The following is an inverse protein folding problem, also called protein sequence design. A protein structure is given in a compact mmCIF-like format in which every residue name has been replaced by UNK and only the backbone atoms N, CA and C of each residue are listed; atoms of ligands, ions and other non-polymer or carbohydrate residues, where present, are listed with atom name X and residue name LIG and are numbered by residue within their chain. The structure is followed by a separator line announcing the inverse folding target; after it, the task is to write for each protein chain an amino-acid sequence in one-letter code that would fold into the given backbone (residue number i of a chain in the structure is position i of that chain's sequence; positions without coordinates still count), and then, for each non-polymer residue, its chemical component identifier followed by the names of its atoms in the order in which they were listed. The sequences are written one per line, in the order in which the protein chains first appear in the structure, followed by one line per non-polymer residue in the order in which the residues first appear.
data_IF_735053611691
#
_entry.id   IF_735053611691
#
_cell.length_a   1.000
_cell.length_b   1.000
_cell.length_c   1.000
_cell.angle_alpha   90.00
_cell.angle_beta   90.00
_cell.angle_gamma   90.00
#
_symmetry.space_group_name_H-M   'P 1'
#
loop_
_entity.id
_entity.type
_entity.pdbx_description
1 polymer ?
#
# COMPACT_ATOMS: atom_id res chain seq x y z
N UNK A 1 7.44 13.37 -43.03
CA UNK A 1 7.92 13.11 -41.65
C UNK A 1 6.99 13.28 -40.64
N UNK A 2 6.63 12.18 -40.00
CA UNK A 2 5.91 12.21 -39.04
C UNK A 2 6.62 13.42 -37.42
N UNK A 3 5.57 14.67 -37.21
CA UNK A 3 5.29 15.17 -36.64
C UNK A 3 5.47 13.94 -35.41
N UNK A 4 6.56 13.98 -34.43
CA UNK A 4 6.57 13.14 -32.97
C UNK A 4 6.25 13.92 -32.09
N UNK A 5 4.95 13.28 -31.79
CA UNK A 5 3.86 14.16 -30.91
C UNK A 5 4.92 14.31 -29.90
N UNK A 6 4.74 15.35 -29.34
CA UNK A 6 5.11 15.80 -28.18
C UNK A 6 4.57 15.47 -27.08
N UNK A 7 4.87 14.97 -25.60
CA UNK A 7 4.08 14.45 -24.44
C UNK A 7 3.92 16.03 -23.90
N UNK A 8 2.64 15.98 -23.69
CA UNK A 8 1.98 17.15 -22.68
C UNK A 8 0.74 16.76 -21.83
N UNK A 9 0.35 16.45 -20.63
CA UNK A 9 -0.43 16.44 -19.76
C UNK A 9 -1.04 17.42 -19.15
N UNK A 10 -2.21 17.40 -18.91
CA UNK A 10 -3.58 18.10 -17.86
C UNK A 10 -3.97 17.17 -17.05
N UNK A 11 -4.22 17.28 -15.99
CA UNK A 11 -5.32 16.52 -15.08
C UNK A 11 -6.70 17.20 -15.57
N UNK A 12 -7.57 16.54 -15.94
CA UNK A 12 -8.65 16.71 -16.39
C UNK A 12 -9.86 16.85 -14.52
N UNK A 13 -9.09 16.09 -13.46
CA UNK A 13 -9.86 16.25 -12.46
C UNK A 13 -10.89 15.40 -12.31
N UNK A 14 -12.01 16.21 -11.66
CA UNK A 14 -13.53 15.80 -11.70
C UNK A 14 -14.37 15.72 -12.26
N UNK A 15 -13.23 16.03 -13.77
CA UNK A 15 -13.92 16.11 -15.24
C UNK A 15 -13.75 15.11 -16.32
N UNK A 16 -12.51 14.04 -15.63
CA UNK A 16 -11.75 12.72 -15.87
C UNK A 16 -12.92 11.55 -16.05
N UNK A 17 -13.54 11.04 -17.42
CA UNK A 17 -14.36 10.28 -17.69
C UNK A 17 -13.97 8.76 -17.25
N UNK A 18 -12.68 8.40 -17.57
CA UNK A 18 -12.18 7.16 -17.42
C UNK A 18 -11.68 6.66 -16.47
N UNK A 19 -11.37 7.68 -15.20
CA UNK A 19 -10.88 7.64 -13.99
C UNK A 19 -9.31 6.94 -13.55
N UNK A 20 -8.50 6.72 -14.83
CA UNK A 20 -7.53 5.51 -15.26
C UNK A 20 -6.67 5.52 -13.62
N UNK A 21 -6.45 6.78 -13.41
CA UNK A 21 -5.62 7.06 -12.17
C UNK A 21 -6.22 6.35 -11.13
N UNK A 22 -7.51 6.19 -10.70
CA UNK A 22 -8.15 5.60 -9.51
C UNK A 22 -8.11 4.36 -9.41
N UNK A 23 -8.79 3.65 -10.70
CA UNK A 23 -8.91 1.91 -11.01
C UNK A 23 -7.72 1.37 -11.21
N UNK A 24 -6.63 1.61 -11.65
CA UNK A 24 -5.27 1.59 -11.65
C UNK A 24 -5.34 0.26 -10.87
N UNK A 25 -4.26 -1.08 -11.68
CA UNK A 25 -4.37 -1.73 -10.64
C UNK A 25 -3.96 -1.49 -9.24
N UNK A 26 -2.36 -1.12 -9.49
CA UNK A 26 -1.69 -0.79 -8.01
C UNK A 26 -1.60 1.14 -8.15
N UNK A 27 -1.64 1.46 -6.51
CA UNK A 27 -0.92 2.69 -6.88
C UNK A 27 0.20 2.65 -5.59
N UNK A 28 1.19 2.77 -6.43
CA UNK A 28 2.54 2.40 -5.37
C UNK A 28 2.85 3.70 -4.24
N UNK A 29 3.17 3.78 -2.93
CA UNK A 29 3.82 3.97 -2.12
C UNK A 29 4.83 3.83 -1.51
N UNK A 30 5.86 5.42 -1.62
CA UNK A 30 7.53 5.34 -0.89
C UNK A 30 7.20 5.77 0.69
N UNK A 31 8.82 5.51 0.92
CA UNK A 31 8.50 5.86 2.54
C UNK A 31 8.94 7.14 2.23
N UNK A 32 9.49 7.81 1.41
CA UNK A 32 9.35 9.33 1.06
C UNK A 32 7.99 9.95 1.28
N UNK A 33 7.07 9.31 0.59
CA UNK A 33 5.69 9.81 0.79
C UNK A 33 5.22 9.76 2.31
N UNK A 34 5.74 8.65 3.34
CA UNK A 34 5.12 9.25 4.37
C UNK A 34 5.77 9.46 4.98
N UNK A 35 7.35 9.89 4.88
CA UNK A 35 7.74 11.28 5.25
C UNK A 35 7.61 12.53 4.97
N UNK A 36 6.92 12.47 4.17
CA UNK A 36 6.12 13.52 3.65
C UNK A 36 5.25 14.22 4.13
N UNK A 37 4.02 13.12 4.48
CA UNK A 37 2.66 12.78 4.79
C UNK A 37 2.72 12.99 6.85
N UNK A 38 4.37 12.79 7.22
CA UNK A 38 4.27 13.13 8.54
C UNK A 38 4.93 14.35 8.71
N UNK A 39 5.54 15.19 7.78
CA UNK A 39 6.20 16.47 8.02
C UNK A 39 4.71 17.57 7.62
N UNK A 40 3.56 16.72 6.98
CA UNK A 40 2.59 17.75 6.71
C UNK A 40 1.52 17.44 7.69
N UNK A 41 1.77 16.91 8.63
CA UNK A 41 0.62 16.48 9.63
C UNK A 41 -0.76 15.66 9.04
N UNK A 42 -0.72 15.45 8.13
CA UNK A 42 -1.60 14.66 7.50
C UNK A 42 -1.41 12.56 7.46
N UNK A 43 -0.36 11.80 8.32
CA UNK A 43 -0.05 10.73 8.31
C UNK A 43 -1.23 9.74 8.53
N UNK A 44 -1.92 10.41 9.89
CA UNK A 44 -2.62 9.93 10.81
C UNK A 44 -4.29 9.66 9.58
N UNK A 45 -4.03 10.64 9.09
CA UNK A 45 -5.33 10.86 8.44
C UNK A 45 -5.42 9.53 6.81
N UNK A 46 -4.28 9.64 6.30
CA UNK A 46 -3.67 8.89 5.21
C UNK A 46 -3.19 7.32 5.71
N UNK A 47 -2.35 7.25 6.62
CA UNK A 47 -2.09 5.95 7.35
C UNK A 47 -2.90 4.77 6.97
N UNK A 48 -4.71 4.75 7.88
CA UNK A 48 -5.20 3.53 7.65
C UNK A 48 -5.77 3.33 6.19
N UNK A 49 -5.31 3.90 4.77
CA UNK A 49 -5.65 3.94 3.44
C UNK A 49 -4.55 3.01 2.78
N UNK A 50 -3.08 2.70 3.61
CA UNK A 50 -2.26 2.54 3.09
C UNK A 50 -2.25 0.36 3.32
N UNK A 51 -1.36 -0.46 2.77
CA UNK A 51 -1.23 -1.41 2.65
C UNK A 51 -0.14 -2.21 2.80
N UNK A 52 0.75 -2.87 3.24
CA UNK A 52 1.81 -3.56 2.84
C UNK A 52 1.25 -4.43 2.22
N UNK A 53 1.99 -4.66 0.94
CA UNK A 53 2.37 -5.96 -0.04
C UNK A 53 3.40 -6.80 0.84
N UNK A 54 3.34 -7.79 1.45
CA UNK A 54 4.03 -9.01 1.93
C UNK A 54 4.24 -9.84 0.76
N UNK A 55 5.92 -10.12 0.45
CA UNK A 55 6.14 -11.36 -0.45
C UNK A 55 5.69 -12.54 -0.11
N UNK A 56 4.81 -13.06 -0.78
CA UNK A 56 4.29 -14.70 -0.97
C UNK A 56 6.05 -15.53 -1.23
N UNK A 57 6.76 -15.16 -2.10
CA UNK A 57 7.33 -16.26 -2.19
C UNK A 57 8.91 -15.11 -3.08
N UNK A 58 9.77 -15.83 -3.03
CA UNK A 58 11.26 -14.99 -3.15
C UNK A 58 11.48 -14.18 -4.49
N UNK A 59 10.39 -14.35 -5.46
CA UNK A 59 10.42 -13.22 -6.79
C UNK A 59 8.84 -12.48 -6.32
N UNK A 60 8.60 -12.17 -5.41
CA UNK A 60 7.78 -11.19 -4.69
C UNK A 60 8.09 -9.88 -4.24
N UNK A 61 7.76 -9.01 -4.89
CA UNK A 61 8.38 -7.70 -4.34
C UNK A 61 7.48 -7.68 -2.93
N UNK A 62 8.42 -6.47 -2.17
CA UNK A 62 7.79 -6.04 -0.53
C UNK A 62 7.78 -5.03 -1.10
N UNK A 63 6.50 -4.14 -1.47
CA UNK A 63 6.04 -2.92 -1.14
C UNK A 63 4.71 -2.62 -0.61
N UNK A 64 4.53 -0.46 -0.34
CA UNK A 64 3.32 0.06 0.27
C UNK A 64 2.64 0.26 -1.19
N UNK A 65 1.40 0.50 -0.91
CA UNK A 65 0.51 0.77 -1.92
C UNK A 65 -0.74 1.42 -0.98
N UNK A 66 -1.67 2.28 -1.63
CA UNK A 66 -3.21 1.96 -1.74
C UNK A 66 -4.18 1.34 -1.28
N UNK A 67 -4.94 1.16 -0.56
CA UNK A 67 -5.99 0.34 -0.10
C UNK A 67 -6.72 0.48 -1.58
N UNK A 68 -7.41 -0.48 -1.57
CA UNK A 68 -8.48 -0.81 -2.68
C UNK A 68 -10.14 -1.04 -1.93
N UNK A 69 -10.66 -0.39 -2.63
CA UNK A 69 -12.38 -0.80 -2.04
C UNK A 69 -13.43 -1.01 -3.59
N UNK A 70 -14.34 -1.73 -3.42
CA UNK A 70 -15.10 -1.65 -4.10
C UNK A 70 -16.21 -0.54 -4.93
N UNK A 71 -16.27 -0.19 -6.24
CA UNK A 71 -16.92 0.95 -6.76
C UNK A 71 -18.17 1.13 -6.14
N UNK A 72 -19.28 1.78 -5.98
CA UNK A 72 -20.65 2.15 -5.81
C UNK A 72 -21.19 1.75 -7.36
N UNK A 73 -20.59 2.00 -8.17
CA UNK A 73 -20.89 1.81 -9.73
C UNK A 73 -20.93 0.62 -10.45
N UNK A 74 -20.66 0.00 -9.84
CA UNK A 74 -20.06 -1.93 -10.38
C UNK A 74 -18.55 -1.82 -9.08
N UNK A 75 -19.49 -2.99 -8.61
CA UNK A 75 -18.92 -3.85 -7.12
C UNK A 75 -17.93 -5.36 -7.74
N UNK A 76 -17.56 -5.36 -9.03
CA UNK A 76 -16.66 -6.16 -9.41
C UNK A 76 -15.82 -5.24 -9.92
N UNK A 77 -15.50 -4.43 -9.94
CA UNK A 77 -14.33 -3.28 -10.08
C UNK A 77 -14.15 -2.26 -9.00
N UNK A 78 -12.59 -2.18 -9.16
CA UNK A 78 -12.27 -1.57 -7.81
C UNK A 78 -11.27 -0.50 -7.68
N UNK A 79 -11.21 0.34 -7.05
CA UNK A 79 -10.53 1.62 -7.16
C UNK A 79 -10.11 2.08 -5.70
N UNK A 80 -8.83 2.73 -5.87
CA UNK A 80 -8.23 3.69 -4.81
C UNK A 80 -9.13 4.12 -3.68
N UNK A 81 -8.76 3.33 -2.53
CA UNK A 81 -9.80 4.20 -1.50
C UNK A 81 -9.72 5.69 -1.04
N UNK A 82 -8.70 6.63 -1.52
CA UNK A 82 -8.90 7.69 -1.73
C UNK A 82 -9.76 8.54 -2.71
N UNK A 83 -10.54 7.18 -3.58
CA UNK A 83 -11.31 8.24 -4.77
C UNK A 83 -12.22 7.99 -3.78
N UNK A 84 -13.27 9.05 -3.98
CA UNK A 84 -14.86 9.44 -4.23
C UNK A 84 -15.50 9.88 -4.92
N UNK A 85 -16.24 8.49 -5.00
CA UNK A 85 -17.05 8.78 -6.60
C UNK A 85 -18.03 9.31 -6.71
N UNK A 86 -18.76 9.97 -5.49
CA UNK A 86 -19.81 10.61 -5.64
C UNK A 86 -19.15 12.49 -6.10
N UNK A 87 -18.11 12.55 -5.95
CA UNK A 87 -17.36 13.51 -6.08
C UNK A 87 -16.43 13.79 -7.67
N UNK A 88 -15.98 12.18 -8.20
CA UNK A 88 -15.63 12.03 -8.81
C UNK A 88 -14.07 12.72 -8.59
N UNK A 89 -13.95 12.63 -8.09
CA UNK A 89 -12.29 13.12 -7.13
C UNK A 89 -11.41 12.25 -6.12
N UNK A 90 -10.09 12.65 -5.93
CA UNK A 90 -9.22 12.08 -4.73
C UNK A 90 -9.40 13.13 -3.97
N UNK A 91 -9.77 12.58 -2.79
CA UNK A 91 -9.73 13.08 -1.03
C UNK A 91 -8.35 13.17 -1.13
N UNK A 92 -6.80 12.29 -1.11
CA UNK A 92 -6.01 13.35 -0.58
C UNK A 92 -5.15 14.19 -1.61
N UNK A 93 -5.71 14.72 -2.74
CA UNK A 93 -5.15 15.01 -4.26
C UNK A 93 -4.23 15.96 -3.92
N UNK A 94 -3.92 16.92 -2.58
CA UNK A 94 -2.80 17.33 -2.88
C UNK A 94 -1.77 16.75 -1.83
N UNK A 95 -2.16 15.61 -1.38
CA UNK A 95 -0.98 15.07 -0.55
C UNK A 95 -1.01 13.82 -0.72
N UNK A 96 -1.31 13.37 -2.38
CA UNK A 96 -1.39 12.28 -3.43
C UNK A 96 0.36 11.95 -3.12
N UNK A 97 0.50 10.29 -3.39
CA UNK A 97 1.65 9.80 -3.51
C UNK A 97 2.51 10.40 -4.86
N UNK A 98 3.60 9.88 -4.89
CA UNK A 98 4.44 10.08 -5.80
C UNK A 98 4.15 9.51 -7.43
N UNK A 99 3.92 8.35 -7.23
CA UNK A 99 3.75 7.82 -8.15
C UNK A 99 2.07 7.91 -8.63
N UNK A 100 0.95 9.23 -8.05
CA UNK A 100 -0.14 9.88 -8.49
C UNK A 100 0.19 11.01 -9.11
N UNK A 101 1.35 11.72 -8.96
CA UNK A 101 1.57 12.70 -9.46
C UNK A 101 2.46 12.54 -10.83
N UNK A 102 3.08 11.85 -11.27
CA UNK A 102 3.39 11.51 -12.65
C UNK A 102 2.68 10.56 -13.08
N UNK A 103 1.69 10.09 -12.74
CA UNK A 103 0.88 9.27 -13.82
C UNK A 103 0.24 10.49 -14.61
N UNK A 104 -0.40 9.80 -16.15
CA UNK A 104 0.64 8.60 -16.50
C UNK A 104 1.60 8.46 -16.92
N UNK A 105 2.58 9.20 -16.78
CA UNK A 105 4.28 9.18 -17.30
C UNK A 105 5.21 8.11 -16.48
N UNK A 106 5.59 7.38 -16.89
CA UNK A 106 6.78 6.37 -15.97
C UNK A 106 7.32 5.99 -16.12
N UNK A 107 8.73 6.27 -15.45
CA UNK A 107 10.63 6.11 -15.36
C UNK A 107 11.10 4.60 -15.32
N UNK A 108 11.25 3.26 -16.14
CA UNK A 108 10.88 2.11 -15.74
C UNK A 108 12.81 1.87 -15.65
N UNK A 109 13.59 2.65 -15.80
CA UNK A 109 15.23 2.44 -15.59
C UNK A 109 16.10 2.61 -16.54
N UNK A 110 15.35 2.35 -17.58
CA UNK A 110 15.68 2.73 -19.06
C UNK A 110 15.26 3.75 -20.58
N UNK A 111 13.66 3.71 -20.15
CA UNK A 111 13.02 4.79 -20.58
C UNK A 111 12.02 5.35 -19.80
N UNK A 112 11.03 6.40 -21.02
CA UNK A 112 10.48 7.01 -20.34
C UNK A 112 8.74 6.08 -20.67
N UNK A 113 7.17 6.16 -20.06
CA UNK A 113 6.90 5.18 -20.43
C UNK A 113 5.00 5.70 -20.35
N UNK A 114 4.18 5.72 -21.00
CA UNK A 114 2.86 5.72 -20.47
C UNK A 114 2.07 4.82 -20.10
N UNK A 115 2.04 4.57 -19.10
CA UNK A 115 1.26 3.37 -17.92
C UNK A 115 -0.25 3.53 -18.16
N UNK A 116 -1.19 4.50 -18.82
CA UNK A 116 -2.25 4.24 -19.46
C UNK A 116 -2.33 5.46 -20.38
N UNK A 117 -2.58 4.15 -21.66
CA UNK A 117 -3.10 5.56 -23.15
C UNK A 117 -4.22 6.02 -23.11
N UNK A 118 -5.10 5.37 -22.36
CA UNK A 118 -6.80 5.80 -22.50
C UNK A 118 -7.23 7.08 -20.84
N UNK A 119 -5.73 7.52 -20.93
CA UNK A 119 -5.51 8.84 -19.66
C UNK A 119 -6.19 9.61 -20.59
N UNK A 120 -7.33 10.94 -20.71
CA UNK A 120 -7.95 11.70 -21.81
C UNK A 120 -7.31 13.03 -20.94
N UNK A 121 -6.32 13.00 -20.12
CA UNK A 121 -5.39 14.02 -19.95
C UNK A 121 -3.87 14.21 -20.84
N UNK A 122 -3.60 13.51 -21.39
CA UNK A 122 -2.45 12.84 -22.26
C UNK A 122 -3.15 13.73 -23.56
N UNK A 123 -2.11 14.25 -24.20
CA UNK A 123 -2.23 15.49 -25.50
C UNK A 123 -2.95 16.91 -24.92
N UNK A 124 -3.13 16.99 -23.52
CA UNK A 124 -4.03 18.39 -22.98
C UNK A 124 -2.67 19.18 -22.05
N UNK A 125 -2.51 20.19 -21.93
CA UNK A 125 -1.77 21.00 -21.00
C UNK A 125 -0.61 21.59 -21.65
N UNK A 126 0.93 21.86 -21.58
CA UNK A 126 2.11 22.66 -21.64
C UNK A 126 2.52 21.81 -22.32
N UNK A 127 3.24 22.22 -23.46
CA UNK A 127 3.75 21.72 -24.64
C UNK A 127 5.36 21.68 -24.40
N UNK A 128 5.75 22.85 -23.52
CA UNK A 128 7.27 23.33 -23.45
C UNK A 128 8.47 22.40 -22.88
N UNK A 129 9.64 22.94 -23.52
CA UNK A 129 10.45 21.45 -22.93
C UNK A 129 10.88 21.53 -21.60
N UNK A 130 10.57 22.97 -20.48
CA UNK A 130 10.47 22.95 -19.46
C UNK A 130 9.45 21.64 -18.66
N UNK A 131 8.36 22.04 -19.32
CA UNK A 131 7.24 21.22 -18.54
C UNK A 131 7.40 19.70 -18.84
N UNK A 132 7.67 19.72 -19.94
CA UNK A 132 8.67 17.70 -20.57
C UNK A 132 9.46 17.61 -19.41
N UNK A 133 10.61 18.70 -19.25
CA UNK A 133 11.36 18.31 -18.41
C UNK A 133 10.85 17.47 -16.60
N UNK A 134 10.26 18.67 -16.55
CA UNK A 134 9.42 18.77 -15.14
C UNK A 134 9.22 17.12 -14.97
N UNK A 135 8.25 16.65 -15.39
CA UNK A 135 7.67 15.81 -15.86
C UNK A 135 8.75 14.21 -16.01
N UNK A 136 9.75 14.32 -16.51
CA UNK A 136 10.57 13.46 -16.55
C UNK A 136 11.23 13.41 -15.41
N UNK A 137 11.54 14.33 -14.77
CA UNK A 137 12.73 14.42 -13.42
C UNK A 137 11.74 13.82 -12.41
N UNK A 138 10.17 14.23 -12.22
CA UNK A 138 9.36 13.95 -11.35
C UNK A 138 9.38 11.76 -11.37
N UNK A 139 9.29 11.86 -12.68
CA UNK A 139 9.11 10.28 -13.41
C UNK A 139 10.39 9.47 -12.62
N UNK A 140 11.52 10.18 -12.79
CA UNK A 140 12.66 9.40 -12.11
C UNK A 140 13.12 9.30 -11.00
N UNK A 141 12.17 10.73 -10.02
CA UNK A 141 12.14 10.69 -8.75
C UNK A 141 11.38 9.65 -8.24
N UNK A 142 10.43 9.41 -8.92
CA UNK A 142 9.33 7.91 -8.56
C UNK A 142 9.79 7.00 -8.72
N UNK A 143 10.07 6.82 -9.43
CA UNK A 143 11.43 5.36 -10.04
C UNK A 143 12.31 4.73 -8.62
N UNK A 144 13.23 6.09 -8.51
CA UNK A 144 14.35 5.94 -7.37
C UNK A 144 14.03 5.87 -6.25
N UNK A 145 12.87 6.81 -5.79
CA UNK A 145 12.00 6.43 -4.31
C UNK A 145 11.30 5.25 -4.57
N UNK A 146 10.66 4.48 -4.82
CA UNK A 146 10.37 3.65 -5.39
C UNK A 146 11.06 2.15 -5.20
N UNK A 147 12.39 2.04 -5.82
CA UNK A 147 13.50 1.22 -5.53
C UNK A 147 14.17 1.21 -4.24
N UNK A 148 14.70 2.41 -3.82
CA UNK A 148 14.92 2.60 -2.29
C UNK A 148 13.83 1.97 -1.50
N UNK A 149 13.10 2.27 -1.87
CA UNK A 149 11.44 1.88 -0.85
C UNK A 149 11.76 0.23 -0.82
N UNK A 150 11.43 -0.32 -1.72
CA UNK A 150 11.39 -1.46 -2.05
C UNK A 150 12.87 -2.28 -1.76
N UNK A 151 13.82 -1.92 -1.78
CA UNK A 151 15.22 -2.10 -0.68
C UNK A 151 15.16 -1.75 0.76
N UNK A 152 14.74 -1.06 0.90
CA UNK A 152 14.88 -0.99 2.65
C UNK A 152 13.56 -1.99 3.22
N UNK A 153 12.53 -1.69 2.65
CA UNK A 153 11.39 -2.79 3.03
C UNK A 153 11.91 -3.97 4.08
N UNK A 154 12.36 -4.86 3.58
CA UNK A 154 12.58 -6.05 3.70
C UNK A 154 13.69 -5.97 5.68
N UNK A 155 14.31 -4.83 5.53
CA UNK A 155 15.26 -4.84 6.77
C UNK A 155 14.55 -4.09 7.66
N UNK A 156 13.70 -3.02 7.85
CA UNK A 156 13.15 -2.27 8.02
C UNK A 156 11.40 -3.20 8.95
N UNK A 157 11.52 -4.36 8.11
CA UNK A 157 9.81 -5.02 8.89
C UNK A 157 10.83 -6.12 9.30
N UNK A 158 12.13 -6.91 9.31
CA UNK A 158 13.23 -7.85 9.94
C UNK A 158 13.54 -7.49 11.11
N UNK A 159 13.56 -5.92 11.70
CA UNK A 159 13.91 -5.12 12.41
C UNK A 159 12.69 -5.37 13.49
N UNK A 160 11.43 -5.02 13.10
CA UNK A 160 10.25 -4.77 13.88
C UNK A 160 9.75 -5.95 13.96
N UNK A 161 9.93 -6.65 13.13
CA UNK A 161 9.74 -8.48 14.21
C UNK A 161 10.30 -8.68 14.93
N UNK A 162 11.73 -8.56 15.03
CA UNK A 162 12.89 -9.03 15.81
C UNK A 162 12.51 -8.73 17.01
N UNK A 163 12.27 -6.87 16.98
CA UNK A 163 11.40 -6.33 18.45
C UNK A 163 10.35 -6.66 18.63
N UNK A 164 9.50 -7.49 18.14
CA UNK A 164 7.82 -7.30 18.12
C UNK A 164 8.05 -9.12 19.16
N UNK A 165 9.06 -9.72 18.59
CA UNK A 165 9.16 -11.29 19.91
C UNK A 165 9.94 -11.09 20.21
N UNK A 166 10.87 -10.17 20.01
CA UNK A 166 11.54 -10.06 22.19
C UNK A 166 10.66 -9.67 22.70
N UNK A 167 9.87 -8.55 22.90
CA UNK A 167 8.73 -8.17 23.66
C UNK A 167 7.62 -8.85 23.90
N UNK A 168 7.28 -9.78 23.15
CA UNK A 168 6.39 -10.76 23.26
C UNK A 168 6.70 -12.16 24.46
N UNK A 169 8.26 -11.84 24.36
CA UNK A 169 8.90 -13.40 24.86
C UNK A 169 9.13 -12.71 26.51
N UNK A 170 9.66 -11.11 26.17
CA UNK A 170 9.51 -10.75 27.92
C UNK A 170 8.21 -10.42 28.46
N UNK A 171 7.48 -10.23 27.85
CA UNK A 171 5.88 -10.36 28.27
C UNK A 171 5.34 -11.57 29.00
N UNK A 172 5.80 -12.54 28.19
CA UNK A 172 4.99 -13.69 28.28
C UNK A 172 6.03 -14.55 29.52
N UNK A 173 7.40 -13.97 30.00
CA UNK A 173 8.66 -14.87 31.11
C UNK A 173 7.51 -13.47 32.49
N UNK A 174 7.15 -12.32 32.19
CA UNK A 174 6.33 -12.08 33.52
C UNK A 174 5.41 -11.99 33.85
N UNK A 175 4.56 -13.32 32.66
CA UNK A 175 2.83 -13.78 33.35
C UNK A 175 3.25 -14.62 34.43
N UNK A 176 1.91 -14.14 35.10
CA UNK A 176 1.71 -15.08 36.37
C UNK A 176 1.47 -16.50 36.04
N UNK A 177 1.97 -17.25 36.91
CA UNK A 177 1.79 -18.87 36.74
C UNK A 177 -0.27 -19.13 36.24
N UNK A 178 -0.83 -18.36 37.18
CA UNK A 178 -2.46 -18.07 37.01
C UNK A 178 -2.67 -17.75 35.12
N UNK A 179 -2.01 -16.54 34.64
CA UNK A 179 -2.62 -15.99 33.40
C UNK A 179 -2.10 -16.75 32.55
N UNK A 180 -0.84 -17.60 32.47
CA UNK A 180 -0.58 -18.54 31.52
C UNK A 180 -1.61 -19.71 31.61
N UNK A 181 -1.88 -20.25 32.66
CA UNK A 181 -2.88 -21.14 32.59
C UNK A 181 -4.19 -20.63 31.43
N UNK A 182 -4.68 -19.57 31.96
CA UNK A 182 -5.78 -19.25 31.25
C UNK A 182 -5.32 -18.70 29.68
N UNK A 183 -4.09 -18.42 29.11
CA UNK A 183 -3.22 -18.55 28.18
C UNK A 183 -3.64 -19.66 27.22
N UNK A 184 -3.35 -20.94 27.73
CA UNK A 184 -3.13 -22.16 27.58
C UNK A 184 -4.45 -22.70 26.97
N UNK A 185 -5.91 -22.76 27.99
CA UNK A 185 -6.95 -22.69 27.94
C UNK A 185 -7.88 -21.96 26.93
N UNK A 186 -7.00 -20.15 26.49
CA UNK A 186 -7.61 -20.30 25.38
C UNK A 186 -7.02 -20.59 23.97
N UNK A 187 -5.93 -20.85 23.63
CA UNK A 187 -5.29 -21.69 22.87
C UNK A 187 -5.69 -22.81 22.21
N UNK A 188 -5.75 -23.93 23.41
CA UNK A 188 -6.52 -25.05 23.53
C UNK A 188 -7.65 -24.69 22.71
N UNK A 189 -8.43 -23.91 23.17
CA UNK A 189 -10.06 -23.69 22.54
C UNK A 189 -10.37 -23.57 21.25
N UNK A 190 -9.13 -22.37 20.59
CA UNK A 190 -8.99 -21.99 19.54
C UNK A 190 -8.54 -23.02 18.75
N UNK A 191 -7.83 -23.80 18.93
CA UNK A 191 -7.17 -24.92 17.69
C UNK A 191 -8.73 -25.77 18.15
N UNK A 192 -9.53 -26.31 18.48
CA UNK A 192 -10.41 -27.24 18.64
C UNK A 192 -10.23 -28.30 18.68
N UNK A 193 -9.36 -28.78 20.19
CA UNK A 193 -8.51 -29.90 20.36
C UNK A 193 -9.89 -30.39 21.95
N UNK A 194 -10.49 -31.36 21.89
CA UNK A 194 -11.20 -31.63 23.06
C UNK A 194 -10.48 -31.63 24.17
N UNK A 195 -10.92 -31.17 25.57
CA UNK A 195 -10.43 -30.92 26.43
C UNK A 195 -10.06 -32.77 27.20
N UNK A 196 -8.80 -32.87 27.31
CA UNK A 196 -8.43 -34.28 27.73
C UNK A 196 -9.85 -34.37 29.03
N UNK A 197 -10.32 -35.18 29.05
CA UNK A 197 -11.11 -35.56 30.04
C UNK A 197 -9.99 -36.31 31.45
N UNK A 198 -9.83 -35.86 32.21
CA UNK A 198 -9.01 -36.70 33.32
C UNK A 198 -9.63 -37.76 33.83
N UNK A 199 -9.43 -39.26 33.79
CA UNK A 199 -9.69 -40.14 34.07
C UNK A 199 -9.82 -40.46 35.78
N UNK A 200 -10.93 -40.34 36.63
CA UNK A 200 -10.91 -40.34 37.85
C UNK A 200 -11.40 -41.83 37.59
N UNK A 201 -9.96 -42.55 37.70
CA UNK A 201 -10.11 -44.21 38.27
C UNK A 201 -10.50 -43.97 39.58
N UNK A 202 -12.02 -44.44 40.07
CA UNK A 202 -11.90 -45.06 41.68
C UNK A 202 -12.18 -46.62 41.13
N UNK A 203 -11.14 -46.83 41.92
CA UNK A 203 -10.91 -48.12 42.38
C UNK A 203 -11.96 -48.44 43.94
N UNK A 204 -12.72 -49.37 43.56
CA UNK A 204 -13.63 -49.78 44.74
C UNK A 204 -13.26 -51.25 44.43
N UNK A 205 -12.80 -51.47 45.64
CA UNK A 205 -11.95 -52.91 45.94
C UNK A 205 -13.52 -53.53 46.98
N UNK A 206 -14.13 -54.78 46.97
CA UNK A 206 -15.64 -54.98 47.52
C UNK A 206 -15.33 -56.36 47.20
#
# INVERSE_FOLDING_TARGET
MSEKSKYSFKCLENKCDTKACHIRPRVGVTISDLARWMNQGYIMNILPGITIHMPETEKDDFYFETARKPLESDSESTACVFYNEQANACEIRYSRPISCQTFPLEFNGEKYVLSSKDCPGVGHGDVSKEALQDARKLAEQEYKERIETTAALPAVYSVMMSQMIRQSAEAMQNLSEEDRKKMDEIITKSRGEPASEESSSNDQSG
#
